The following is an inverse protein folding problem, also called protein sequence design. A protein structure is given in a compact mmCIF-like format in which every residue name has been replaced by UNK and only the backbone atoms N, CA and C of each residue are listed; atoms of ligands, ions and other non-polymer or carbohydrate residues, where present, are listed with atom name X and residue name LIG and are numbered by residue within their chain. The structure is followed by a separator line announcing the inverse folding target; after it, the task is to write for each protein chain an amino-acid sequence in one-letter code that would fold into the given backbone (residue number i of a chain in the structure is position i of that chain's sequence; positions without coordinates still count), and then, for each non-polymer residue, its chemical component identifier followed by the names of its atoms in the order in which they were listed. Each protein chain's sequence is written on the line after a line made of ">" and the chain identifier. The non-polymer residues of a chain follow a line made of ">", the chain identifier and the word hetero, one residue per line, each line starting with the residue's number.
data_IF_376217061462
#
_entry.id   IF_376217061462
#
_cell.length_a   1.000
_cell.length_b   1.000
_cell.length_c   1.000
_cell.angle_alpha   90.00
_cell.angle_beta   90.00
_cell.angle_gamma   90.00
#
_symmetry.space_group_name_H-M   'P 1'
#
loop_
_entity.id
_entity.type
_entity.pdbx_description
1 polymer ?
#
# COMPACT_ATOMS: atom_id res chain seq x y z
N UNK A 1 -3.52 -16.32 -6.41
CA UNK A 1 -3.37 -15.94 -4.97
C UNK A 1 -1.85 -15.37 -5.04
N UNK A 2 -1.64 -13.69 -4.60
CA UNK A 2 -0.08 -13.08 -4.81
C UNK A 2 -0.02 -12.25 -3.43
N UNK A 3 0.41 -12.37 -2.44
CA UNK A 3 0.42 -11.12 -1.29
C UNK A 3 1.91 -9.74 -1.95
N UNK A 4 1.00 -8.55 -1.93
CA UNK A 4 2.02 -7.40 -2.51
C UNK A 4 2.23 -7.20 -1.46
N UNK A 5 3.54 -6.81 -1.11
CA UNK A 5 4.29 -6.16 0.25
C UNK A 5 4.66 -4.54 -0.19
N UNK A 6 4.07 -3.55 0.38
CA UNK A 6 4.74 -2.65 -0.32
C UNK A 6 5.42 -1.72 0.78
N UNK A 7 6.91 -1.64 0.78
CA UNK A 7 8.00 -1.21 1.59
C UNK A 7 8.95 -0.15 1.32
N UNK A 8 9.29 0.67 2.27
CA UNK A 8 10.77 1.47 1.70
C UNK A 8 11.26 1.48 3.36
N UNK A 9 12.43 1.69 3.21
CA UNK A 9 13.30 1.90 4.25
C UNK A 9 13.23 3.03 5.60
N UNK A 10 12.70 4.35 4.69
CA UNK A 10 12.18 6.09 5.26
C UNK A 10 11.08 6.31 5.06
N UNK A 11 10.42 6.51 6.09
CA UNK A 11 9.41 7.07 6.21
C UNK A 11 8.94 8.31 4.98
N UNK A 12 7.74 8.81 4.77
CA UNK A 12 7.61 10.00 3.65
C UNK A 12 7.55 9.55 2.41
N UNK A 13 8.34 8.34 2.00
CA UNK A 13 8.55 7.36 0.80
C UNK A 13 7.18 7.64 -0.44
N UNK A 14 6.45 7.60 0.21
CA UNK A 14 4.81 7.53 -0.49
C UNK A 14 4.53 6.46 -0.49
N UNK A 15 4.56 5.29 0.05
CA UNK A 15 4.30 3.91 0.24
C UNK A 15 2.76 4.01 0.17
N UNK A 16 1.61 4.71 1.21
CA UNK A 16 0.63 4.34 1.20
C UNK A 16 -0.17 4.77 0.11
N UNK A 17 0.37 6.02 -0.67
CA UNK A 17 -0.36 6.12 -1.49
C UNK A 17 -0.32 5.28 -2.99
N UNK A 18 1.01 5.16 -2.72
CA UNK A 18 1.08 3.96 -3.89
C UNK A 18 0.33 2.59 -3.78
N UNK A 19 0.53 2.24 -2.52
CA UNK A 19 -0.24 0.76 -2.33
C UNK A 19 -1.49 1.59 -2.72
N UNK A 20 -2.13 2.18 -2.03
CA UNK A 20 -3.90 2.48 -2.24
C UNK A 20 -3.76 2.29 -3.69
N UNK A 21 -3.45 3.44 -4.73
CA UNK A 21 -3.17 3.35 -6.49
C UNK A 21 -2.96 2.43 -7.08
N UNK A 22 -2.22 1.31 -6.88
CA UNK A 22 -2.04 0.19 -7.29
C UNK A 22 -2.64 -1.07 -7.34
N UNK A 23 -3.57 -0.96 -5.35
CA UNK A 23 -4.35 -2.03 -4.94
C UNK A 23 -5.96 -1.39 -5.67
N UNK A 24 -6.23 -0.39 -5.79
CA UNK A 24 -7.14 0.04 -6.50
C UNK A 24 -7.04 -0.30 -8.23
N UNK A 25 -6.23 -0.04 -8.87
CA UNK A 25 -5.76 -0.23 -10.46
C UNK A 25 -6.02 -1.80 -10.79
N UNK A 26 -5.62 -2.53 -10.12
CA UNK A 26 -5.23 -4.01 -9.68
C UNK A 26 -6.83 -4.42 -9.58
N UNK A 27 -7.58 -3.95 -8.66
CA UNK A 27 -9.13 -3.69 -8.32
C UNK A 27 -10.00 -3.57 -9.29
N UNK A 28 -9.69 -2.56 -10.58
CA UNK A 28 -10.35 -1.99 -11.69
C UNK A 28 -10.12 -3.11 -12.63
N UNK A 29 -9.36 -3.67 -12.51
CA UNK A 29 -8.93 -4.95 -14.01
C UNK A 29 -9.46 -5.83 -13.74
N UNK A 30 -10.79 -6.02 -12.55
CA UNK A 30 -11.92 -7.24 -12.74
C UNK A 30 -11.16 -8.13 -11.70
N UNK A 31 -10.11 -7.71 -10.92
CA UNK A 31 -9.11 -8.82 -9.94
C UNK A 31 -10.11 -8.57 -8.31
N UNK A 32 -9.94 -9.11 -7.13
CA UNK A 32 -10.23 -9.27 -5.83
C UNK A 32 -9.20 -8.88 -5.41
N UNK A 33 -8.89 -7.88 -4.60
CA UNK A 33 -8.18 -7.41 -3.73
C UNK A 33 -8.39 -6.71 -2.61
N UNK A 34 -7.80 -7.24 -1.52
CA UNK A 34 -7.68 -6.97 0.02
C UNK A 34 -6.40 -5.89 0.12
N UNK A 35 -6.65 -5.34 0.68
CA UNK A 35 -5.56 -4.36 1.42
C UNK A 35 -5.16 -4.21 3.00
N UNK A 36 -4.46 -4.52 3.56
CA UNK A 36 -3.90 -4.46 5.03
C UNK A 36 -3.18 -3.27 5.60
N UNK A 37 -3.24 -2.49 5.97
CA UNK A 37 -2.67 -1.35 6.84
C UNK A 37 -1.38 -2.46 7.71
N UNK A 38 -0.72 -2.32 7.86
CA UNK A 38 0.22 -3.11 8.56
C UNK A 38 1.04 -1.95 9.14
N UNK A 39 1.07 -0.98 8.90
CA UNK A 39 1.75 0.42 9.23
C UNK A 39 1.10 1.31 10.62
N UNK A 40 1.39 -0.22 11.96
CA UNK A 40 0.94 -0.06 12.73
C UNK A 40 0.77 0.63 13.95
N UNK A 41 2.31 2.18 13.78
CA UNK A 41 2.60 3.02 14.55
C UNK A 41 2.45 4.12 14.02
N UNK A 42 2.18 4.39 12.68
CA UNK A 42 1.55 5.72 11.93
C UNK A 42 0.15 5.31 10.57
N UNK A 43 -0.18 4.66 11.00
CA UNK A 43 -1.73 4.42 10.25
C UNK A 43 -1.84 5.57 8.87
N UNK A 44 -2.50 5.48 8.40
CA UNK A 44 -2.98 6.37 7.07
C UNK A 44 -3.32 6.22 6.21
N UNK A 45 -3.77 4.60 5.75
CA UNK A 45 -4.37 4.29 4.30
C UNK A 45 -5.36 4.69 4.19
N UNK A 46 -6.30 4.42 5.57
CA UNK A 46 -7.76 4.92 5.68
C UNK A 46 -8.07 5.82 5.16
N UNK A 47 -7.30 6.82 5.35
CA UNK A 47 -7.77 8.87 4.95
C UNK A 47 -7.81 8.77 3.35
N UNK A 48 -6.89 8.07 2.45
CA UNK A 48 -7.43 7.71 1.07
C UNK A 48 -8.59 7.19 0.78
N UNK A 49 -9.00 6.85 1.59
CA UNK A 49 -10.37 5.46 1.35
C UNK A 49 -11.83 6.31 1.96
N UNK A 50 -11.79 7.23 2.75
CA UNK A 50 -12.86 8.06 3.13
C UNK A 50 -13.24 7.27 4.26
N UNK A 51 -12.81 6.66 4.64
CA UNK A 51 -13.18 5.76 6.30
C UNK A 51 -12.95 6.67 7.29
N UNK A 52 -14.06 7.11 8.53
CA UNK A 52 -13.96 7.44 9.27
C UNK A 52 -13.66 6.95 10.80
N UNK A 53 -12.86 6.67 11.36
CA UNK A 53 -12.05 6.14 12.14
C UNK A 53 -12.82 6.41 13.44
N UNK A 54 -13.84 7.29 13.37
CA UNK A 54 -15.00 7.27 14.56
C UNK A 54 -15.89 6.23 14.90
N UNK A 55 -16.40 5.36 13.12
CA UNK A 55 -17.38 5.08 12.71
C UNK A 55 -16.43 3.30 12.50
N UNK A 56 -15.30 3.46 12.90
CA UNK A 56 -14.88 2.16 12.83
C UNK A 56 -14.78 1.37 13.83
N UNK A 57 -15.49 -0.04 13.72
CA UNK A 57 -15.95 -0.83 14.65
C UNK A 57 -14.65 -1.58 15.29
N UNK A 58 -14.08 -2.53 14.17
CA UNK A 58 -12.72 -3.21 14.42
C UNK A 58 -11.40 -2.90 13.64
N UNK A 59 -9.87 -3.00 13.82
CA UNK A 59 -8.89 -2.72 13.32
C UNK A 59 -8.27 -3.65 13.48
N UNK A 60 -7.17 -3.86 12.60
CA UNK A 60 -6.02 -4.64 12.51
C UNK A 60 -5.37 -5.00 14.21
N UNK A 61 -5.67 -3.72 14.66
CA UNK A 61 -5.02 -3.64 16.11
C UNK A 61 -5.71 -4.41 16.78
N UNK A 62 -6.76 -4.49 16.88
CA UNK A 62 -8.22 -5.43 17.94
C UNK A 62 -7.47 -7.11 17.45
N UNK A 63 -7.17 -7.20 16.46
CA UNK A 63 -7.28 -8.43 15.89
C UNK A 63 -5.88 -8.91 16.61
N UNK A 64 -4.68 -8.37 16.40
CA UNK A 64 -3.48 -8.64 16.76
C UNK A 64 -3.88 -8.91 18.62
N UNK A 65 -4.52 -8.28 18.83
CA UNK A 65 -4.98 -8.33 20.19
C UNK A 65 -5.62 -9.68 20.88
N UNK A 66 -5.87 -10.46 19.47
CA UNK A 66 -6.99 -11.57 20.01
C UNK A 66 -8.93 -10.93 20.50
N UNK A 67 -8.84 -9.31 20.40
CA UNK A 67 -10.10 -8.73 20.87
C UNK A 67 -11.30 -9.19 19.68
N UNK A 68 -10.76 -9.04 18.58
CA UNK A 68 -11.98 -9.79 17.00
C UNK A 68 -11.51 -11.19 16.29
N UNK A 69 -12.37 -11.39 15.40
CA UNK A 69 -11.20 -12.14 14.02
C UNK A 69 -11.09 -11.21 12.96
N UNK A 70 -10.37 -11.20 12.13
CA UNK A 70 -9.95 -10.28 11.03
C UNK A 70 -10.44 -9.86 9.94
N UNK A 71 -12.13 -10.74 9.58
CA UNK A 71 -13.06 -10.62 9.16
C UNK A 71 -13.72 -9.56 9.24
N UNK A 72 -13.95 -9.39 11.05
CA UNK A 72 -14.53 -8.29 11.36
C UNK A 72 -13.88 -6.92 11.67
N UNK A 73 -12.88 -6.75 11.30
CA UNK A 73 -12.29 -5.70 11.16
C UNK A 73 -11.82 -5.50 9.64
N UNK A 74 -12.82 -6.23 8.65
CA UNK A 74 -12.15 -6.14 7.07
C UNK A 74 -13.90 -4.79 6.85
N UNK A 75 -13.15 -3.99 5.70
CA UNK A 75 -14.52 -2.74 5.25
C UNK A 75 -14.32 -2.65 3.91
N UNK A 76 -15.31 -3.17 2.96
CA UNK A 76 -15.34 -3.44 1.78
C UNK A 76 -15.41 -1.77 1.43
N UNK A 77 -14.87 -1.11 0.75
CA UNK A 77 -14.41 -0.34 -0.53
C UNK A 77 -14.62 -0.29 -1.76
N UNK A 78 -15.20 -1.06 -2.17
CA UNK A 78 -15.17 -1.58 -3.58
C UNK A 78 -16.02 -0.07 -4.22
N UNK A 79 -16.85 0.91 -3.44
CA UNK A 79 -17.80 1.70 -3.80
C UNK A 79 -16.67 3.12 -4.29
N UNK A 80 -15.12 3.06 -4.05
CA UNK A 80 -14.07 4.14 -4.38
C UNK A 80 -14.26 3.68 -6.15
N UNK A 81 -13.94 2.80 -6.51
CA UNK A 81 -13.90 2.29 -8.15
C UNK A 81 -15.01 3.11 -8.86
N UNK A 82 -16.28 3.49 -8.40
CA UNK A 82 -17.25 4.44 -9.01
C UNK A 82 -16.96 5.56 -9.19
N UNK A 83 -15.62 6.25 -8.67
CA UNK A 83 -15.17 7.41 -9.08
C UNK A 83 -14.34 7.64 -10.31
N UNK A 84 -13.79 7.07 -10.86
CA UNK A 84 -13.01 6.96 -12.18
C UNK A 84 -13.43 7.88 -12.90
N UNK A 85 -14.38 8.42 -13.31
CA UNK A 85 -14.51 9.54 -14.17
C UNK A 85 -14.77 10.96 -13.77
N UNK A 86 -14.36 10.74 -12.36
CA UNK A 86 -14.64 12.40 -11.83
C UNK A 86 -13.41 13.41 -11.95
N UNK A 87 -13.21 14.16 -12.90
CA UNK A 87 -12.41 15.13 -13.14
C UNK A 87 -11.74 15.80 -11.81
N UNK A 88 -12.49 15.95 -10.67
CA UNK A 88 -11.90 16.56 -9.34
C UNK A 88 -12.85 15.70 -8.47
N UNK A 89 -12.29 14.90 -7.06
CA UNK A 89 -13.16 14.24 -6.40
C UNK A 89 -12.91 15.25 -5.02
N UNK A 90 -13.85 15.36 -4.47
CA UNK A 90 -13.42 15.99 -3.24
C UNK A 90 -13.94 15.42 -1.83
N UNK A 91 -13.71 16.28 -0.65
CA UNK A 91 -13.61 15.91 0.28
C UNK A 91 -15.18 15.10 0.49
N UNK A 92 -16.07 15.93 0.04
CA UNK A 92 -18.04 15.12 0.15
C UNK A 92 -18.04 13.60 -1.34
N UNK A 93 -16.92 13.47 -1.66
CA UNK A 93 -17.15 12.01 -2.61
C UNK A 93 -16.93 10.76 -1.80
N UNK A 94 -15.76 11.28 -1.26
CA UNK A 94 -15.25 10.00 -0.10
C UNK A 94 -16.21 10.07 1.20
N UNK A 95 -16.82 10.78 1.89
CA UNK A 95 -18.09 10.62 2.63
C UNK A 95 -18.83 9.88 2.60
N UNK A 96 -19.32 9.82 0.98
CA UNK A 96 -20.51 8.79 0.35
C UNK A 96 -20.19 7.52 0.05
N UNK A 97 -18.80 7.06 0.06
CA UNK A 97 -18.35 5.73 -0.33
C UNK A 97 -18.70 4.74 0.47
N UNK A 98 -19.23 5.02 1.85
CA UNK A 98 -19.77 4.06 2.66
C UNK A 98 -21.40 3.67 1.94
N UNK A 99 -21.95 4.47 1.22
CA UNK A 99 -23.04 4.08 0.71
C UNK A 99 -23.62 3.80 -0.94
N UNK A 100 -22.25 3.76 -1.95
CA UNK A 100 -22.33 3.10 -3.42
C UNK A 100 -22.31 2.22 -3.79
N UNK A 101 -23.47 2.05 -5.05
CA UNK A 101 -23.40 0.89 -6.24
C UNK A 101 -21.75 0.47 -6.10
N UNK A 102 -22.12 -1.05 -6.06
CA UNK A 102 -21.08 -2.13 -6.69
C UNK A 102 -20.60 -1.97 -7.87
N UNK A 103 -19.88 -1.20 -8.23
CA UNK A 103 -19.17 -1.22 -9.78
C UNK A 103 -18.65 -2.97 -10.70
N UNK A 104 -19.48 -3.31 -11.37
CA UNK A 104 -19.69 -4.40 -11.87
C UNK A 104 -19.70 -5.80 -10.93
N UNK A 105 -19.97 -6.58 -11.57
CA UNK A 105 -20.06 -7.90 -10.67
C UNK A 105 -18.65 -8.59 -10.08
N UNK A 106 -17.61 -8.53 -11.20
CA UNK A 106 -16.71 -8.60 -10.57
C UNK A 106 -15.05 -8.09 -10.38
N UNK A 107 -15.28 -6.51 -9.92
CA UNK A 107 -14.01 -6.01 -9.05
C UNK A 107 -14.78 -5.92 -7.49
N UNK A 108 -13.51 -6.23 -6.80
CA UNK A 108 -13.69 -6.03 -5.38
C UNK A 108 -12.44 -5.82 -4.61
N UNK A 109 -12.85 -4.82 -3.66
CA UNK A 109 -11.64 -4.13 -3.26
C UNK A 109 -12.07 -3.92 -1.55
N UNK A 110 -11.07 -4.20 -0.60
CA UNK A 110 -11.43 -4.43 0.66
C UNK A 110 -9.94 -3.19 1.33
N UNK A 111 -10.57 -3.10 2.56
CA UNK A 111 -9.43 -2.53 3.56
C UNK A 111 -9.40 -2.94 4.81
N UNK A 112 -8.40 -3.64 5.25
CA UNK A 112 -8.24 -3.66 7.09
C UNK A 112 -7.67 -2.54 7.59
N UNK A 113 -8.02 -1.46 7.87
CA UNK A 113 -7.08 -0.36 8.70
C UNK A 113 -6.60 -0.57 10.15
N UNK A 114 -5.29 -0.19 10.31
CA UNK A 114 -4.73 -0.05 11.64
C UNK A 114 -5.72 1.32 12.32
N UNK A 115 -5.61 1.35 13.95
CA UNK A 115 -6.02 2.13 14.43
C UNK A 115 -5.16 3.19 14.68
N UNK A 116 -6.21 4.57 14.83
CA UNK A 116 -5.39 5.94 15.01
C UNK A 116 -5.45 6.47 16.63
N UNK A 117 -6.47 5.55 16.97
CA UNK A 117 -7.10 5.83 18.38
C UNK A 117 -5.37 5.83 19.32
N UNK A 118 -5.43 7.37 19.91
CA UNK A 118 -4.69 7.60 21.27
C UNK A 118 -4.32 6.26 21.94
N UNK A 119 -5.24 6.14 22.62
CA UNK A 119 -6.07 4.61 23.54
C UNK A 119 -4.63 3.28 22.88
N UNK A 120 -5.32 3.05 22.06
CA UNK A 120 -4.56 2.04 20.79
C UNK A 120 -3.43 1.86 20.91
N UNK A 121 -2.35 2.59 20.30
CA UNK A 121 -1.40 3.43 20.33
C UNK A 121 -0.11 2.94 21.36
N UNK A 122 -1.35 4.13 22.70
CA UNK A 122 -0.41 3.54 24.12
C UNK A 122 -0.62 2.26 24.46
N UNK A 123 -1.64 1.48 24.50
CA UNK A 123 -1.61 0.17 24.62
C UNK A 123 -0.79 -1.02 23.71
N UNK A 124 -0.18 -0.44 22.57
CA UNK A 124 0.43 -1.44 21.88
C UNK A 124 1.98 -1.07 22.44
N UNK A 125 2.10 0.27 22.88
CA UNK A 125 3.74 0.74 23.65
C UNK A 125 3.74 -0.05 24.97
N UNK A 126 2.89 -0.44 25.46
CA UNK A 126 2.98 -0.91 27.00
C UNK A 126 2.23 -2.40 27.58
N UNK A 127 1.59 -2.99 25.82
CA UNK A 127 1.10 -4.50 26.40
C UNK A 127 1.98 -5.10 25.27
N UNK A 128 2.15 -4.00 23.96
CA UNK A 128 2.99 -4.97 23.11
C UNK A 128 1.41 -5.80 22.28
N UNK A 129 2.02 -6.67 21.15
CA UNK A 129 1.04 -7.51 20.19
C UNK A 129 1.34 -8.49 19.84
N UNK A 130 0.48 -9.83 19.17
CA UNK A 130 0.90 -11.08 18.58
C UNK A 130 1.19 -10.86 17.15
N UNK A 131 2.38 -10.57 16.63
CA UNK A 131 2.77 -10.44 15.22
C UNK A 131 2.34 -11.38 14.63
N UNK A 132 2.55 -12.50 14.91
CA UNK A 132 2.67 -14.44 14.60
C UNK A 132 0.99 -14.30 13.78
N UNK A 133 0.01 -13.81 14.34
CA UNK A 133 -1.41 -13.79 14.02
C UNK A 133 -1.58 -12.75 12.81
N UNK A 134 -0.39 -12.41 12.11
CA UNK A 134 -0.55 -11.53 10.75
C UNK A 134 -0.87 -12.39 9.72
N UNK A 135 0.33 -13.95 9.97
CA UNK A 135 0.34 -14.89 8.75
C UNK A 135 -0.62 -15.95 8.72
N UNK A 136 -1.84 -16.04 9.78
CA UNK A 136 -3.18 -16.42 10.06
C UNK A 136 -3.85 -15.35 9.24
N UNK A 137 -3.98 -14.17 9.53
CA UNK A 137 -5.13 -13.21 9.22
C UNK A 137 -4.62 -13.05 7.51
N UNK A 138 -3.44 -12.84 7.22
CA UNK A 138 -3.29 -12.67 5.80
C UNK A 138 -3.85 -14.23 4.74
N UNK A 139 -3.60 -15.28 5.63
CA UNK A 139 -4.32 -16.49 4.96
C UNK A 139 -5.97 -16.14 5.24
N UNK A 140 -6.63 -16.24 6.07
CA UNK A 140 -7.89 -16.05 6.29
C UNK A 140 -8.83 -15.22 5.78
N UNK A 141 -8.25 -13.98 5.42
CA UNK A 141 -8.92 -12.96 4.44
C UNK A 141 -8.25 -13.56 3.17
N UNK A 142 -7.27 -13.71 2.50
CA UNK A 142 -7.16 -15.03 1.57
C UNK A 142 -8.19 -15.48 1.06
N UNK A 143 -8.63 -16.35 1.85
CA UNK A 143 -9.55 -17.35 1.87
C UNK A 143 -10.74 -16.78 1.84
N UNK A 144 -11.30 -16.66 3.16
CA UNK A 144 -13.24 -15.96 3.50
C UNK A 144 -13.39 -15.24 2.44
N UNK A 145 -12.07 -13.88 1.52
CA UNK A 145 -12.81 -12.99 0.64
C UNK A 145 -12.60 -13.28 -0.74
N UNK A 146 -12.19 -14.90 -1.04
CA UNK A 146 -11.83 -15.09 -2.57
C UNK A 146 -10.78 -14.57 -2.92
N UNK A 147 -9.78 -13.72 -2.35
CA UNK A 147 -9.00 -12.77 -2.89
C UNK A 147 -7.90 -13.49 -4.25
N UNK A 148 -7.61 -12.18 -5.05
CA UNK A 148 -6.69 -12.89 -6.41
C UNK A 148 -5.32 -12.01 -5.37
N UNK A 149 -5.21 -10.78 -5.53
CA UNK A 149 -4.43 -10.38 -4.40
C UNK A 149 -4.91 -9.76 -3.22
N UNK A 150 -3.65 -9.45 -1.89
CA UNK A 150 -3.12 -8.90 -0.84
C UNK A 150 -2.12 -8.04 -0.95
N UNK A 151 -2.81 -6.63 -0.56
CA UNK A 151 -1.84 -5.98 -0.33
C UNK A 151 -1.33 -4.80 0.66
N UNK A 152 0.13 -5.10 1.68
CA UNK A 152 0.32 -5.01 2.69
C UNK A 152 1.08 -3.71 2.99
N UNK A 153 0.34 -2.61 3.23
CA UNK A 153 1.27 -1.08 3.56
C UNK A 153 1.88 -1.36 4.55
N UNK A 154 3.35 -1.19 4.41
CA UNK A 154 3.97 -1.55 5.70
C UNK A 154 4.61 -0.69 6.71
N UNK A 155 5.08 -0.62 7.80
CA UNK A 155 5.76 0.65 8.77
C UNK A 155 7.45 0.71 7.47
N UNK A 156 8.09 1.95 7.74
CA UNK A 156 9.39 2.18 7.10
C UNK A 156 10.22 1.73 7.91
N UNK A 157 11.29 1.41 7.87
CA UNK A 157 12.33 0.46 8.48
C UNK A 157 12.40 -0.98 8.59
N UNK A 158 13.18 -1.34 9.61
CA UNK A 158 12.93 -2.44 9.67
C UNK A 158 12.29 -3.09 10.93
N UNK A 159 11.34 -3.94 11.53
CA UNK A 159 10.80 -4.23 12.66
C UNK A 159 10.03 -5.90 12.21
N UNK A 160 9.41 -6.74 13.15
CA UNK A 160 9.24 -7.52 13.21
C UNK A 160 7.50 -7.95 12.37
N UNK A 161 6.72 -6.98 12.21
CA UNK A 161 5.82 -6.67 11.35
C UNK A 161 6.15 -6.92 9.62
N UNK A 162 7.26 -6.11 9.71
CA UNK A 162 8.01 -5.74 8.14
C UNK A 162 8.17 -7.20 7.51
N UNK A 163 9.29 -7.41 9.00
CA UNK A 163 9.96 -9.56 8.61
C UNK A 163 8.43 -10.58 8.22
N UNK A 164 7.58 -10.20 8.91
CA UNK A 164 6.86 -11.38 8.58
C UNK A 164 5.84 -11.24 7.09
N UNK A 165 5.58 -9.80 7.32
CA UNK A 165 4.96 -9.35 5.65
C UNK A 165 5.81 -9.66 4.62
N UNK A 166 7.32 -9.36 4.68
CA UNK A 166 8.30 -9.57 3.37
C UNK A 166 8.01 -10.87 3.54
N UNK A 167 8.42 -11.80 4.64
CA UNK A 167 8.63 -13.87 4.33
C UNK A 167 6.99 -14.14 3.71
N UNK A 168 6.38 -13.62 3.85
CA UNK A 168 4.75 -14.05 3.14
C UNK A 168 4.71 -13.50 2.00
N UNK A 169 5.41 -12.28 1.74
CA UNK A 169 5.40 -11.77 0.17
C UNK A 169 5.46 -12.32 -1.03
N UNK A 170 4.82 -12.88 -2.00
CA UNK A 170 5.12 -13.23 -3.53
C UNK A 170 6.02 -12.09 -4.03
N UNK A 171 5.56 -10.80 -3.82
CA UNK A 171 6.00 -9.63 -4.45
C UNK A 171 6.35 -8.84 -3.67
N UNK A 172 7.58 -7.97 -3.85
CA UNK A 172 7.91 -6.76 -2.94
C UNK A 172 7.88 -5.95 -4.05
N UNK A 173 7.24 -4.59 -3.70
CA UNK A 173 7.46 -3.44 -4.52
C UNK A 173 8.02 -2.43 -3.03
N UNK A 174 9.55 -2.45 -3.72
CA UNK A 174 10.68 -1.64 -2.55
C UNK A 174 10.60 -0.15 -3.25
N UNK A 175 10.00 0.65 -2.23
CA UNK A 175 10.00 2.31 -2.81
C UNK A 175 11.26 2.96 -2.11
N UNK A 176 12.09 3.52 -3.53
CA UNK A 176 13.08 4.65 -2.47
C UNK A 176 12.91 6.03 -3.31
N UNK A 177 13.46 7.15 -3.15
CA UNK A 177 13.44 8.53 -3.18
C UNK A 177 14.90 8.83 -3.83
N UNK A 178 15.24 10.04 -4.73
CA UNK A 178 16.32 10.24 -4.64
C UNK A 178 17.39 10.88 -3.70
N UNK A 179 17.39 10.62 -3.15
CA UNK A 179 18.00 10.95 -1.90
C UNK A 179 19.49 9.85 -1.20
N UNK A 180 20.73 10.06 -1.48
CA UNK A 180 21.92 9.75 -1.04
C UNK A 180 21.50 8.35 0.56
N UNK A 181 21.18 8.91 1.35
CA UNK A 181 20.65 7.94 2.65
C UNK A 181 19.68 7.30 2.20
N UNK A 182 18.65 7.23 1.66
CA UNK A 182 17.40 6.58 0.81
C UNK A 182 18.10 5.27 0.15
N UNK A 183 19.07 5.84 -0.93
CA UNK A 183 19.80 4.99 -1.56
C UNK A 183 20.69 4.11 -0.45
N UNK A 184 21.31 4.21 0.19
CA UNK A 184 22.16 2.85 1.36
C UNK A 184 21.15 2.29 1.70
N UNK A 185 20.05 2.66 2.62
CA UNK A 185 18.99 2.00 3.09
C UNK A 185 18.51 1.25 2.18
N UNK A 186 17.81 1.44 1.29
CA UNK A 186 17.41 0.87 -0.02
C UNK A 186 18.32 -0.74 -0.23
N UNK A 187 19.51 -0.25 -0.28
CA UNK A 187 20.01 -1.88 -0.17
C UNK A 187 20.32 -2.61 1.02
N UNK A 188 20.19 -2.22 1.98
CA UNK A 188 19.92 -2.93 3.51
C UNK A 188 18.80 -3.94 3.31
N UNK A 189 17.64 -3.55 2.42
CA UNK A 189 16.46 -3.91 2.36
C UNK A 189 16.15 -4.95 1.03
N UNK A 190 17.30 -4.79 -0.16
CA UNK A 190 17.60 -5.34 -1.59
C UNK A 190 18.23 -6.62 -0.72
N UNK A 191 18.91 -6.52 0.30
CA UNK A 191 19.68 -7.66 0.93
C UNK A 191 18.75 -8.91 1.68
N UNK A 192 18.61 -7.72 2.59
CA UNK A 192 17.24 -8.56 3.19
C UNK A 192 16.06 -9.26 2.19
N UNK A 193 15.58 -8.81 1.16
CA UNK A 193 14.78 -9.52 0.02
C UNK A 193 15.25 -10.84 -0.44
N UNK A 194 16.37 -10.87 -0.92
CA UNK A 194 17.75 -11.55 -1.63
C UNK A 194 17.64 -12.68 -0.60
N UNK A 195 17.87 -12.72 0.91
CA UNK A 195 18.13 -13.47 2.01
C UNK A 195 16.32 -14.15 2.75
N UNK A 196 15.45 -13.74 2.42
CA UNK A 196 14.20 -14.59 2.22
C UNK A 196 13.48 -14.79 1.03
N UNK A 197 14.44 -14.99 0.29
CA UNK A 197 14.08 -15.94 -1.17
C UNK A 197 12.90 -15.44 -1.48
N UNK A 198 12.27 -13.78 -1.84
CA UNK A 198 11.31 -13.22 -1.85
C UNK A 198 11.29 -13.42 -4.04
N UNK A 199 9.92 -13.74 -4.32
CA UNK A 199 9.97 -14.39 -5.61
C UNK A 199 11.01 -13.23 -6.68
N UNK A 200 9.75 -12.08 -6.28
CA UNK A 200 10.03 -10.85 -7.49
C UNK A 200 9.72 -9.81 -6.63
N UNK A 201 10.93 -8.93 -7.26
CA UNK A 201 11.39 -7.51 -6.30
C UNK A 201 11.59 -6.55 -7.50
N UNK A 202 10.35 -5.53 -6.88
CA UNK A 202 10.15 -4.40 -7.74
C UNK A 202 10.48 -3.26 -7.26
N UNK A 203 11.25 -2.72 -7.64
CA UNK A 203 12.31 -1.50 -7.29
C UNK A 203 11.79 -0.28 -8.13
N UNK A 204 11.15 0.87 -7.10
CA UNK A 204 10.43 1.71 -7.65
C UNK A 204 11.09 3.22 -6.80
N UNK A 205 11.55 3.79 -7.95
CA UNK A 205 11.91 5.67 -7.59
C UNK A 205 10.87 6.41 -7.47
N UNK A 206 10.53 7.06 -6.24
CA UNK A 206 9.56 7.94 -6.18
C UNK A 206 10.01 9.51 -5.87
N UNK A 207 9.27 10.39 -6.39
CA UNK A 207 9.76 11.81 -6.08
C UNK A 207 10.53 12.26 -7.09
N UNK A 208 10.77 11.38 -8.27
CA UNK A 208 11.78 12.01 -9.87
C UNK A 208 11.55 13.26 -9.76
N UNK A 209 12.43 14.33 -9.52
CA UNK A 209 12.78 15.58 -10.36
C UNK A 209 13.70 15.29 -11.80
N UNK A 210 13.35 15.65 -12.68
CA UNK A 210 13.71 15.93 -13.71
C UNK A 210 15.22 15.51 -14.13
N UNK A 211 15.67 16.68 -13.68
CA UNK A 211 16.91 17.65 -13.54
C UNK A 211 17.80 16.80 -13.07
N UNK A 212 17.05 15.95 -12.00
CA UNK A 212 18.60 15.26 -11.24
C UNK A 212 19.28 14.66 -12.40
N UNK A 213 18.45 14.18 -13.46
CA UNK A 213 18.78 13.12 -14.10
C UNK A 213 18.52 11.95 -13.76
N UNK A 214 17.63 11.04 -14.67
CA UNK A 214 17.26 9.98 -14.42
C UNK A 214 18.02 8.70 -14.38
N UNK A 215 18.98 9.14 -15.71
CA UNK A 215 19.92 8.24 -15.95
C UNK A 215 21.09 7.68 -14.71
N UNK A 216 21.16 8.56 -14.74
CA UNK A 216 22.59 8.42 -13.29
C UNK A 216 21.61 7.54 -12.11
N UNK A 217 20.82 7.86 -12.10
CA UNK A 217 20.03 6.86 -10.55
C UNK A 217 20.04 5.55 -10.98
N UNK A 218 19.01 5.61 -12.43
CA UNK A 218 19.01 4.12 -13.01
C UNK A 218 20.76 3.24 -12.90
N UNK A 219 21.71 4.18 -13.79
CA UNK A 219 23.04 3.51 -13.57
C UNK A 219 23.43 2.91 -11.85
N UNK A 220 23.51 3.84 -11.10
CA UNK A 220 23.70 3.88 -10.04
C UNK A 220 22.92 2.47 -8.94
N UNK A 221 21.61 2.23 -9.67
CA UNK A 221 21.20 1.07 -8.83
C UNK A 221 21.40 -0.41 -9.78
N UNK A 222 21.73 -0.17 -10.54
CA UNK A 222 22.13 -1.34 -11.35
C UNK A 222 23.81 -1.57 -11.06
N UNK A 223 24.48 -0.83 -11.20
CA UNK A 223 25.82 -0.80 -10.55
C UNK A 223 26.06 -1.00 -9.30
N UNK A 224 25.37 -0.73 -7.77
CA UNK A 224 25.56 -1.20 -6.61
C UNK A 224 25.16 -1.99 -5.66
N UNK A 225 23.44 -2.47 -6.77
CA UNK A 225 22.29 -3.28 -6.36
C UNK A 225 22.58 -4.61 -7.40
N UNK A 226 22.92 -4.69 -8.61
CA UNK A 226 22.61 -5.71 -9.46
C UNK A 226 21.07 -5.15 -9.54
N UNK A 227 20.03 -4.58 -9.47
CA UNK A 227 18.28 -4.38 -10.16
C UNK A 227 18.60 -3.50 -10.88
N UNK A 228 17.30 -3.60 -11.50
CA UNK A 228 16.46 -2.24 -12.61
C UNK A 228 15.46 -1.33 -11.85
N UNK A 229 15.24 -0.47 -11.94
CA UNK A 229 14.13 0.48 -11.71
C UNK A 229 13.15 -0.30 -12.66
N UNK A 230 11.82 -0.63 -11.63
CA UNK A 230 10.47 -1.25 -12.58
C UNK A 230 9.54 0.14 -12.49
N UNK A 231 9.98 1.30 -12.44
CA UNK A 231 9.17 2.13 -12.31
C UNK A 231 9.32 3.67 -11.57
N UNK A 232 9.37 4.44 -12.08
CA UNK A 232 10.09 6.28 -11.59
C UNK A 232 9.02 6.63 -11.92
N UNK A 233 8.54 7.34 -10.68
CA UNK A 233 7.45 8.04 -10.35
C UNK A 233 7.93 9.48 -10.13
N UNK A 234 7.79 10.31 -10.94
CA UNK A 234 7.97 11.94 -10.98
C UNK A 234 7.38 12.43 -10.08
N UNK A 235 7.63 13.59 -9.39
CA UNK A 235 7.47 14.56 -8.42
C UNK A 235 5.80 14.66 -9.12
N UNK A 236 4.84 15.70 -8.42
CA UNK A 236 3.95 15.84 -8.99
C UNK A 236 2.65 16.59 -7.99
N UNK A 237 2.56 18.06 -8.03
CA UNK A 237 2.17 18.83 -7.69
C UNK A 237 1.16 19.34 -7.33
N UNK A 238 0.00 17.98 -8.25
CA UNK A 238 -1.20 17.43 -8.03
C UNK A 238 -1.53 16.52 -7.35
N UNK A 239 -0.53 15.83 -6.86
CA UNK A 239 0.04 14.62 -5.82
C UNK A 239 -0.53 15.30 -4.29
N UNK A 240 0.73 16.42 -4.30
CA UNK A 240 0.75 17.11 -3.21
C UNK A 240 -0.78 18.24 -3.05
N UNK A 241 -1.38 18.70 -4.15
CA UNK A 241 -3.04 19.11 -3.87
C UNK A 241 -3.84 18.00 -3.34
N UNK A 242 -3.93 17.20 -3.82
CA UNK A 242 -5.15 15.78 -3.25
C UNK A 242 -4.70 16.03 -1.80
N UNK A 243 -3.96 16.00 -1.83
CA UNK A 243 -3.46 15.70 -0.30
C UNK A 243 -3.80 14.76 0.77
N UNK A 244 -4.02 13.72 -0.09
CA UNK A 244 -4.32 12.29 0.76
C UNK A 244 -5.94 12.42 0.69
N UNK A 245 -6.78 13.16 0.61
CA UNK A 245 -8.33 13.76 0.44
C UNK A 245 -8.60 12.25 -0.70
N UNK A 246 -7.84 11.26 -1.26
CA UNK A 246 -8.73 10.51 -2.41
C UNK A 246 -7.35 9.61 -2.86
N UNK A 247 -7.44 8.40 -3.67
CA UNK A 247 -6.85 8.03 -4.19
C UNK A 247 -6.01 8.59 -5.81
N UNK A 248 -5.46 8.72 -5.96
CA UNK A 248 -4.48 9.41 -6.90
C UNK A 248 -5.25 9.22 -8.62
N UNK A 249 -5.00 7.89 -8.91
CA UNK A 249 -5.02 7.35 -9.73
C UNK A 249 -6.72 7.44 -10.23
N UNK A 250 -7.40 7.60 -9.29
CA UNK A 250 -8.73 7.97 -9.77
C UNK A 250 -9.26 9.13 -9.70
N UNK A 251 -8.79 10.26 -8.70
CA UNK A 251 -8.42 11.65 -8.88
C UNK A 251 -8.25 12.47 -10.30
N UNK A 252 -6.87 11.45 -10.93
CA UNK A 252 -6.27 11.96 -11.99
C UNK A 252 -6.19 10.65 -12.98
N UNK A 253 -7.14 9.99 -13.79
CA UNK A 253 -6.79 8.85 -14.13
C UNK A 253 -5.73 8.91 -15.97
N UNK A 254 -6.05 10.57 -16.25
CA UNK A 254 -4.97 10.36 -17.42
C UNK A 254 -3.75 11.27 -17.48
N UNK A 255 -3.30 11.54 -16.01
CA UNK A 255 -2.09 11.86 -15.54
C UNK A 255 -0.91 10.98 -16.03
N UNK A 256 -0.10 11.75 -16.34
CA UNK A 256 1.66 10.27 -16.53
C UNK A 256 2.25 9.79 -15.54
N UNK A 257 2.00 10.19 -13.97
CA UNK A 257 1.72 9.56 -12.89
C UNK A 257 0.79 8.24 -12.88
N UNK A 258 -0.47 8.33 -13.07
CA UNK A 258 -1.31 7.09 -13.88
C UNK A 258 -0.37 6.32 -14.50
N UNK A 259 -0.45 6.88 -15.48
CA UNK A 259 0.06 5.55 -16.75
C UNK A 259 1.16 4.58 -16.22
N UNK A 260 2.30 5.38 -15.39
CA UNK A 260 3.77 4.73 -14.52
C UNK A 260 3.02 3.77 -13.60
N UNK A 261 1.70 4.36 -12.84
CA UNK A 261 1.16 3.41 -11.64
C UNK A 261 0.39 2.22 -12.48
N UNK A 262 0.21 2.59 -13.46
CA UNK A 262 -0.91 1.43 -14.85
C UNK A 262 0.03 0.51 -14.42
N UNK A 263 1.34 0.71 -15.24
CA UNK A 263 2.07 0.10 -15.96
C UNK A 263 3.17 -1.05 -14.10
N UNK A 264 2.84 -0.60 -13.81
CA UNK A 264 3.65 -0.49 -12.36
C UNK A 264 2.55 -2.08 -11.81
N UNK A 265 1.27 -1.98 -11.92
CA UNK A 265 0.22 -2.84 -11.81
C UNK A 265 0.05 -3.95 -12.88
N UNK A 266 0.56 -3.38 -14.04
CA UNK A 266 0.19 -4.77 -14.98
C UNK A 266 1.67 -5.67 -14.71
N UNK A 267 2.65 -5.11 -14.31
CA UNK A 267 3.84 -5.88 -13.92
C UNK A 267 3.39 -6.85 -12.27
N UNK A 268 2.82 -6.65 -11.55
CA UNK A 268 2.32 -7.03 -10.09
C UNK A 268 1.01 -7.91 -10.82
N UNK A 269 0.34 -7.94 -11.78
CA UNK A 269 -0.90 -8.70 -12.33
C UNK A 269 0.10 -9.97 -13.35
N UNK A 270 1.60 -10.21 -14.13
CA UNK A 270 1.83 -10.58 -14.79
C UNK A 270 3.09 -12.11 -13.96
#
# INVERSE_FOLDING_TARGET
>A
MSIIAIHSYRGGAGKTNITASLATIVASHGHRVGIVDADLHNPGIYVLFGLNQDHLGYSLNDYLWNDCQITEADYDVTSVLGLQDRCQITETDYDVIAKGKKPTENCFLSLVPASMKQEDISRMLREGYDVRLLEKGFRTLINELNLDFLFVDTHPGLNEEVLVSLTLSDTLVLIMKPDQQDFQATGIMLDLANKLNIQKTLLVMNMMIESLGIDRFSHKVKEDYGFSLAAIIPWSEDMMMLGSRGIFSLAFPHHPLTEVLEKLADNIMN
#
